data_IF_657280923841
#
_entry.id   IF_657280923841
#
_cell.length_a   1.000
_cell.length_b   1.000
_cell.length_c   1.000
_cell.angle_alpha   90.00
_cell.angle_beta   90.00
_cell.angle_gamma   90.00
#
_symmetry.space_group_name_H-M   'P 1'
#
loop_
_entity.id
_entity.type
_entity.pdbx_description
1 polymer ?
#
# COMPACT_ATOMS: atom_id res chain seq x y z
N UNK A 1 -13.29 -2.39 -2.00
CA UNK A 1 -14.29 -2.07 -0.82
C UNK A 1 -13.94 -0.64 -0.40
N UNK A 2 -13.69 -0.61 0.66
CA UNK A 2 -13.54 1.06 1.07
C UNK A 2 -13.80 2.36 0.39
N UNK A 3 -15.23 2.46 -0.75
CA UNK A 3 -14.99 3.26 -1.08
C UNK A 3 -14.91 3.23 -2.58
N UNK A 4 -13.73 2.50 -2.71
CA UNK A 4 -12.64 2.76 -3.84
C UNK A 4 -13.16 2.04 -5.42
N UNK A 5 -13.62 0.48 -5.02
CA UNK A 5 -14.70 -0.13 -5.78
C UNK A 5 -16.51 -0.60 -5.89
N UNK A 6 -16.87 1.06 -5.67
CA UNK A 6 -18.28 1.03 -5.61
C UNK A 6 -19.16 0.94 -6.90
N UNK A 7 -18.81 0.72 -7.87
CA UNK A 7 -19.24 -0.08 -9.38
C UNK A 7 -19.38 -1.50 -9.19
N UNK A 8 -17.98 -1.96 -8.16
CA UNK A 8 -18.85 -3.96 -8.43
C UNK A 8 -20.11 -3.98 -7.41
N UNK A 9 -20.07 -3.39 -6.81
CA UNK A 9 -22.09 -3.24 -6.38
C UNK A 9 -22.44 -3.41 -6.85
N UNK A 10 -22.97 -2.36 -7.53
CA UNK A 10 -24.06 -2.53 -8.95
C UNK A 10 -23.74 -3.57 -10.03
N UNK A 11 -22.76 -3.63 -9.99
CA UNK A 11 -22.26 -5.11 -11.29
C UNK A 11 -22.90 -6.60 -10.16
N UNK A 12 -22.59 -6.42 -9.22
CA UNK A 12 -22.82 -8.04 -8.80
C UNK A 12 -24.23 -7.91 -8.44
N UNK A 13 -24.95 -6.64 -7.57
CA UNK A 13 -26.31 -6.66 -7.97
C UNK A 13 -27.33 -6.88 -9.04
N UNK A 14 -26.67 -6.76 -10.31
CA UNK A 14 -27.54 -7.40 -11.23
C UNK A 14 -27.50 -8.26 -11.76
N UNK A 15 -26.75 -9.41 -11.31
CA UNK A 15 -27.00 -10.73 -10.99
C UNK A 15 -27.07 -10.97 -9.82
N UNK A 16 -27.95 -10.81 -9.34
CA UNK A 16 -28.51 -10.80 -7.63
C UNK A 16 -27.19 -11.80 -6.80
N UNK A 17 -26.32 -10.88 -6.71
CA UNK A 17 -24.80 -11.29 -5.86
C UNK A 17 -24.45 -10.17 -5.13
N UNK A 18 -24.13 -10.46 -4.03
CA UNK A 18 -23.32 -9.55 -3.34
C UNK A 18 -21.61 -10.20 -3.03
N UNK A 19 -21.13 -8.82 -3.25
CA UNK A 19 -19.50 -8.86 -3.66
C UNK A 19 -19.22 -9.16 -1.91
N UNK A 20 -18.00 -9.82 -2.04
CA UNK A 20 -17.21 -9.42 -0.94
C UNK A 20 -16.50 -8.43 -1.06
N UNK A 21 -16.59 -7.29 0.63
CA UNK A 21 -15.49 -6.40 0.37
C UNK A 21 -14.48 -7.07 1.14
N UNK A 22 -13.40 -6.79 0.72
CA UNK A 22 -12.23 -7.25 1.77
C UNK A 22 -11.74 -6.60 2.13
N UNK A 23 -11.93 -4.86 2.42
CA UNK A 23 -11.26 -3.91 3.48
C UNK A 23 -12.28 -3.98 4.69
N UNK A 24 -13.80 -4.40 4.36
CA UNK A 24 -15.08 -4.56 5.82
C UNK A 24 -14.75 -5.83 5.83
N UNK A 25 -15.23 -6.67 4.90
CA UNK A 25 -15.53 -7.73 5.54
C UNK A 25 -14.54 -8.65 6.48
N UNK A 26 -12.85 -8.56 5.80
CA UNK A 26 -12.00 -9.44 5.77
C UNK A 26 -10.96 -8.47 6.72
N UNK A 27 -10.83 -7.57 6.65
CA UNK A 27 -9.81 -6.71 7.48
C UNK A 27 -10.70 -6.18 8.60
N UNK A 28 -11.79 -5.77 8.60
CA UNK A 28 -12.56 -5.26 9.48
C UNK A 28 -12.00 -3.58 9.46
N UNK A 29 -12.29 -3.30 8.66
CA UNK A 29 -11.42 -1.59 7.83
C UNK A 29 -12.90 -1.15 7.66
N UNK A 30 -13.22 0.15 7.71
CA UNK A 30 -14.51 1.35 7.79
C UNK A 30 -14.00 1.64 6.25
N UNK A 31 -15.34 2.00 6.15
CA UNK A 31 -15.28 3.21 4.51
C UNK A 31 -14.81 4.38 5.00
N UNK A 32 -14.08 5.01 4.62
CA UNK A 32 -12.90 6.20 4.50
C UNK A 32 -11.73 5.61 5.14
N UNK A 33 -11.71 4.34 4.88
CA UNK A 33 -10.07 4.11 5.80
C UNK A 33 -9.38 4.26 4.22
N UNK A 34 -8.04 4.15 4.39
CA UNK A 34 -7.05 3.97 3.38
C UNK A 34 -7.36 2.65 2.74
N UNK A 35 -7.56 2.86 1.00
CA UNK A 35 -8.26 1.97 -0.02
C UNK A 35 -6.95 1.00 -0.50
N UNK A 36 -5.52 1.41 -0.19
CA UNK A 36 -4.29 0.73 -0.65
C UNK A 36 -4.14 -0.53 -0.19
N UNK A 37 -5.06 -1.44 0.35
CA UNK A 37 -4.98 -2.70 1.02
C UNK A 37 -4.22 -3.34 1.03
N UNK A 38 -3.74 -3.69 -1.12
CA UNK A 38 -3.16 -4.55 -1.15
C UNK A 38 -1.47 -4.15 -1.08
N UNK A 39 -1.25 -3.24 -0.32
CA UNK A 39 -0.03 -3.42 0.05
C UNK A 39 0.13 -3.63 1.98
N UNK A 40 -0.71 -4.04 2.41
CA UNK A 40 -0.81 -4.56 3.39
C UNK A 40 -0.90 -5.93 3.75
N UNK A 41 0.40 -7.02 3.82
CA UNK A 41 0.65 -7.67 3.56
C UNK A 41 -0.45 -9.10 4.73
N UNK A 42 -0.92 -8.78 5.47
CA UNK A 42 -2.12 -9.19 6.21
C UNK A 42 -3.00 -9.73 5.25
N UNK A 43 -3.90 -8.41 3.96
CA UNK A 43 -4.39 -8.70 3.00
C UNK A 43 -4.36 -10.08 2.61
N UNK A 44 -3.38 -10.72 1.75
CA UNK A 44 -3.34 -11.77 0.89
C UNK A 44 -3.54 -13.04 2.26
N UNK A 45 -3.07 -12.79 3.52
CA UNK A 45 -3.73 -14.02 4.35
C UNK A 45 -5.26 -14.06 4.59
N UNK A 46 -5.82 -13.25 4.75
CA UNK A 46 -7.30 -13.30 5.07
C UNK A 46 -7.98 -13.55 3.84
N UNK A 47 -7.41 -12.90 2.98
CA UNK A 47 -8.02 -13.65 1.12
C UNK A 47 -7.88 -14.51 1.62
N UNK A 48 -6.83 -15.57 0.96
CA UNK A 48 -6.81 -16.51 1.08
C UNK A 48 -7.37 -17.71 1.79
N UNK A 49 -7.26 -17.37 3.02
CA UNK A 49 -8.07 -18.38 3.92
C UNK A 49 -9.72 -18.04 3.98
N UNK A 50 -10.23 -16.88 3.51
CA UNK A 50 -11.73 -16.87 3.19
C UNK A 50 -11.80 -17.57 2.41
N UNK A 51 -10.99 -17.67 0.75
CA UNK A 51 -10.91 -18.08 -0.76
C UNK A 51 -10.60 -19.54 -0.23
N UNK A 52 -9.91 -20.18 0.54
CA UNK A 52 -9.96 -22.24 0.76
C UNK A 52 -10.79 -22.62 1.61
N UNK A 53 -11.60 -21.41 2.56
CA UNK A 53 -12.81 -21.95 3.20
C UNK A 53 -13.92 -22.19 2.40
N UNK A 54 -14.06 -21.11 1.18
CA UNK A 54 -15.36 -20.63 0.63
C UNK A 54 -15.12 -22.06 -0.47
N UNK A 55 -14.05 -22.33 -1.17
CA UNK A 55 -13.94 -23.47 -2.35
C UNK A 55 -14.37 -24.42 -1.30
N UNK A 56 -13.37 -24.46 -0.52
CA UNK A 56 -13.66 -26.53 -0.13
C UNK A 56 -15.06 -26.79 0.57
N UNK A 57 -16.09 -25.72 0.67
CA UNK A 57 -17.53 -25.96 0.82
C UNK A 57 -17.97 -26.30 -0.50
N UNK A 58 -17.66 -25.23 -1.18
CA UNK A 58 -18.45 -25.90 -2.36
C UNK A 58 -18.12 -27.09 -3.03
N UNK A 59 -16.57 -27.41 -3.24
CA UNK A 59 -16.39 -28.50 -4.01
C UNK A 59 -15.14 -29.53 -2.48
N UNK A 60 -15.96 -29.76 -1.43
CA UNK A 60 -15.41 -30.83 -0.68
C UNK A 60 -14.06 -32.01 -1.47
N UNK A 61 -14.38 -32.23 -2.48
CA UNK A 61 -14.11 -33.49 -3.18
C UNK A 61 -12.37 -32.86 -3.22
N UNK A 62 -12.44 -31.75 -3.58
CA UNK A 62 -10.63 -31.09 -3.61
C UNK A 62 -10.39 -29.92 -2.23
N UNK A 63 -11.06 -30.31 -1.56
CA UNK A 63 -10.77 -29.52 -0.08
C UNK A 63 -9.13 -29.49 0.25
N UNK A 64 -8.71 -30.57 -0.05
CA UNK A 64 -7.36 -30.64 0.13
C UNK A 64 -6.43 -30.00 -0.66
N UNK A 65 -7.08 -30.18 -1.99
CA UNK A 65 -5.99 -29.24 -2.94
C UNK A 65 -6.15 -28.13 -2.95
N UNK A 66 -7.32 -27.30 -2.22
CA UNK A 66 -7.40 -25.93 -2.04
C UNK A 66 -6.53 -24.99 -0.80
N UNK A 67 -6.21 -26.25 0.08
CA UNK A 67 -5.59 -25.92 1.48
C UNK A 67 -4.23 -26.02 1.26
N UNK A 68 -3.88 -27.16 0.50
CA UNK A 68 -2.24 -26.61 0.18
C UNK A 68 -1.91 -25.88 -0.95
N UNK A 69 -2.83 -25.37 -1.66
CA UNK A 69 -2.29 -24.24 -2.32
C UNK A 69 -2.31 -23.08 -1.96
N UNK A 70 -3.11 -22.79 -0.90
CA UNK A 70 -3.03 -21.67 -0.13
C UNK A 70 -1.95 -21.65 0.92
N UNK A 71 -1.33 -22.15 1.41
CA UNK A 71 -0.30 -22.87 2.51
C UNK A 71 0.60 -22.65 1.24
N UNK A 72 1.16 -22.71 0.02
CA UNK A 72 2.10 -22.66 -0.71
C UNK A 72 1.82 -21.21 -1.21
N UNK A 73 0.98 -20.60 -1.01
CA UNK A 73 0.81 -19.18 -1.07
C UNK A 73 1.30 -18.00 -0.10
N UNK A 74 0.69 -19.00 0.69
CA UNK A 74 1.26 -17.85 2.20
C UNK A 74 2.40 -18.12 2.44
N UNK A 75 3.69 -19.03 2.53
CA UNK A 75 4.62 -19.14 2.72
C UNK A 75 5.54 -18.02 1.76
N UNK A 76 5.14 -17.87 0.51
CA UNK A 76 5.70 -17.04 -0.15
C UNK A 76 5.13 -15.42 -0.04
N UNK A 77 4.09 -15.33 0.50
CA UNK A 77 3.65 -13.70 1.47
C UNK A 77 4.44 -13.31 2.95
N UNK A 78 4.56 -14.62 3.75
CA UNK A 78 5.87 -14.77 4.89
C UNK A 78 6.92 -14.14 4.63
N UNK A 79 7.26 -14.69 3.40
CA UNK A 79 9.01 -14.59 2.70
C UNK A 79 8.98 -13.47 2.41
N UNK A 80 8.07 -12.36 1.79
CA UNK A 80 8.14 -10.83 1.73
C UNK A 80 7.88 -10.28 2.91
N UNK A 81 7.37 -10.84 3.56
CA UNK A 81 7.23 -10.35 5.00
C UNK A 81 8.65 -9.49 5.77
N UNK A 82 9.36 -10.46 5.62
CA UNK A 82 10.53 -10.68 6.34
C UNK A 82 11.60 -10.38 5.66
N UNK A 83 11.31 -9.16 4.46
CA UNK A 83 12.31 -8.12 3.53
C UNK A 83 12.25 -6.97 4.74
N UNK A 84 11.36 -6.78 5.58
CA UNK A 84 11.58 -5.63 6.28
C UNK A 84 11.88 -5.83 7.68
N UNK A 85 12.62 -5.16 8.38
CA UNK A 85 12.64 -5.34 9.62
C UNK A 85 11.70 -4.37 10.71
N UNK A 86 10.72 -4.92 10.88
CA UNK A 86 9.96 -4.40 12.04
C UNK A 86 10.35 -3.48 13.38
N UNK A 87 11.78 -3.81 13.80
CA UNK A 87 12.33 -3.62 15.01
C UNK A 87 12.90 -2.16 14.52
N UNK A 88 13.37 -1.70 13.95
CA UNK A 88 13.92 -0.49 13.34
C UNK A 88 13.07 0.61 14.11
N UNK A 89 12.80 1.52 15.26
CA UNK A 89 12.77 2.76 15.28
C UNK A 89 13.05 3.97 14.24
N UNK A 90 13.01 4.00 13.27
CA UNK A 90 13.50 4.57 12.43
C UNK A 90 13.18 6.52 12.91
N UNK A 91 13.99 7.03 13.47
CA UNK A 91 13.75 8.43 14.45
C UNK A 91 13.26 9.37 12.95
N UNK A 92 13.58 9.45 12.37
CA UNK A 92 12.67 10.47 11.05
C UNK A 92 11.39 9.91 10.46
N UNK A 93 10.74 10.47 10.03
CA UNK A 93 9.63 10.30 9.13
C UNK A 93 10.04 10.21 8.26
N UNK A 94 8.92 9.47 7.52
CA UNK A 94 9.13 9.78 5.58
C UNK A 94 7.77 10.44 4.86
N UNK A 95 8.55 10.75 4.02
CA UNK A 95 7.11 11.92 3.22
C UNK A 95 6.53 11.04 1.78
N UNK A 96 5.62 11.42 1.86
CA UNK A 96 4.96 10.39 0.80
C UNK A 96 3.75 11.50 -0.06
N UNK A 97 3.45 11.30 -1.29
CA UNK A 97 3.34 12.11 -2.43
C UNK A 97 1.24 11.77 -2.43
N UNK A 98 1.00 10.83 -2.09
CA UNK A 98 -0.05 9.79 -1.52
C UNK A 98 -0.38 8.88 -0.67
N UNK A 99 -0.85 8.21 -0.20
CA UNK A 99 -1.40 7.12 0.75
C UNK A 99 -1.21 5.55 0.50
N UNK A 100 -0.92 5.85 -0.63
CA UNK A 100 -0.62 4.59 -1.97
C UNK A 100 0.65 3.33 -0.99
N UNK A 101 1.65 3.92 -0.34
CA UNK A 101 2.40 2.76 0.25
C UNK A 101 2.06 2.82 1.92
N UNK A 102 0.98 3.59 2.78
CA UNK A 102 1.15 3.90 4.07
C UNK A 102 1.45 2.22 4.50
N UNK A 103 0.77 1.33 4.34
CA UNK A 103 0.45 0.20 5.11
C UNK A 103 1.86 -0.74 5.30
N UNK A 104 2.78 -0.80 3.97
CA UNK A 104 3.88 -1.25 4.03
C UNK A 104 4.68 -0.52 5.12
N UNK A 105 4.62 0.77 4.95
CA UNK A 105 5.82 1.80 5.41
C UNK A 105 5.52 1.47 6.96
N UNK A 106 4.30 1.65 7.69
CA UNK A 106 3.70 0.92 9.15
C UNK A 106 4.32 0.21 9.29
N UNK A 107 3.97 -1.39 8.49
CA UNK A 107 4.87 -2.27 8.96
C UNK A 107 6.21 -2.57 8.91
N UNK A 108 6.70 -1.99 8.13
CA UNK A 108 7.89 -1.32 8.18
C UNK A 108 9.04 -0.47 9.88
N UNK A 109 8.10 -0.16 10.40
CA UNK A 109 8.33 0.80 11.47
C UNK A 109 8.19 2.54 11.30
N UNK A 110 7.93 2.72 9.60
CA UNK A 110 8.09 4.56 9.73
C UNK A 110 6.85 5.23 10.02
N UNK A 111 7.07 6.26 10.41
CA UNK A 111 6.13 7.13 10.46
C UNK A 111 6.11 8.05 9.77
N UNK A 112 4.65 8.64 9.22
CA UNK A 112 4.41 9.72 8.13
C UNK A 112 4.44 10.57 8.46
N UNK A 113 5.81 11.90 8.07
CA UNK A 113 5.53 13.39 7.97
C UNK A 113 4.36 14.33 7.42
N UNK A 114 4.20 13.95 6.99
CA UNK A 114 3.30 14.83 6.05
C UNK A 114 1.65 14.30 5.41
N UNK A 115 1.00 13.43 6.63
CA UNK A 115 -0.50 13.28 6.27
C UNK A 115 -1.55 13.92 6.35
N UNK A 116 -1.69 15.58 5.96
CA UNK A 116 -2.41 17.11 6.12
C UNK A 116 -1.94 16.69 4.79
N UNK A 117 -0.70 16.13 3.81
CA UNK A 117 -0.47 16.57 2.56
C UNK A 117 -1.03 15.22 1.50
N UNK A 118 -0.92 14.28 1.88
CA UNK A 118 -1.22 12.92 1.11
C UNK A 118 -2.83 13.04 1.12
N UNK A 119 -3.52 13.68 2.16
CA UNK A 119 -4.64 12.96 2.40
C UNK A 119 -5.40 14.88 1.54
N UNK A 120 -4.66 15.76 1.47
CA UNK A 120 -5.24 16.79 0.46
C UNK A 120 -4.88 16.13 -0.66
N UNK A 121 -3.86 15.71 -1.45
CA UNK A 121 -3.43 14.88 -2.80
C UNK A 121 -4.52 14.29 -3.30
N UNK A 122 -4.71 12.76 -2.12
CA UNK A 122 -5.80 12.11 -2.50
C UNK A 122 -7.17 12.48 -2.48
N UNK A 123 -7.69 13.31 -1.80
CA UNK A 123 -8.91 14.06 -2.16
C UNK A 123 -8.78 14.75 -3.30
N UNK A 124 -8.20 15.23 -4.09
CA UNK A 124 -7.94 16.20 -5.36
C UNK A 124 -7.97 17.75 -5.15
N UNK A 125 -7.42 18.17 -3.47
CA UNK A 125 -7.56 18.95 -3.29
C UNK A 125 -6.02 19.71 -2.97
N UNK A 126 -6.01 21.26 -3.26
CA UNK A 126 -4.26 21.80 -3.17
C UNK A 126 -4.09 21.77 -2.08
N UNK A 127 -2.78 21.63 -1.95
CA UNK A 127 -2.18 21.34 -0.52
C UNK A 127 -2.24 23.24 0.35
N UNK A 128 -1.60 23.50 1.30
CA UNK A 128 -2.12 24.69 1.63
C UNK A 128 -0.72 25.42 1.52
N UNK A 129 -0.27 26.83 1.16
CA UNK A 129 0.72 27.16 1.07
C UNK A 129 1.85 26.89 2.33
N UNK A 130 1.35 26.89 3.17
CA UNK A 130 1.74 26.25 4.91
C UNK A 130 2.58 24.97 4.86
N UNK A 131 1.41 24.25 4.19
CA UNK A 131 2.51 22.57 4.12
C UNK A 131 3.04 22.42 2.84
N UNK A 132 3.34 23.30 2.17
CA UNK A 132 4.48 23.17 1.03
C UNK A 132 5.54 23.61 1.49
N UNK A 133 5.25 24.88 2.41
CA UNK A 133 6.83 25.46 3.02
C UNK A 133 7.27 24.24 3.77
N UNK A 134 6.66 24.27 4.67
CA UNK A 134 6.76 22.93 6.13
C UNK A 134 7.47 21.54 5.42
N UNK A 135 6.80 21.47 4.28
CA UNK A 135 7.56 19.71 3.71
C UNK A 135 9.07 20.54 2.95
N UNK A 136 9.05 21.83 2.16
CA UNK A 136 10.13 22.20 1.46
C UNK A 136 11.53 22.30 2.84
N UNK A 137 11.22 23.16 3.68
CA UNK A 137 11.86 23.23 4.93
C UNK A 137 12.77 21.80 5.99
N UNK A 138 11.79 20.85 6.01
CA UNK A 138 12.06 19.91 6.33
C UNK A 138 13.18 18.89 5.38
N UNK A 139 12.30 18.89 3.70
CA UNK A 139 13.54 18.35 2.94
C UNK A 139 14.97 18.94 2.96
N UNK A 140 14.98 20.15 2.89
CA UNK A 140 15.99 21.01 2.86
C UNK A 140 17.06 20.71 3.80
N UNK A 141 16.16 20.56 5.17
CA UNK A 141 17.12 20.36 6.31
C UNK A 141 17.65 19.06 6.97
N UNK A 142 16.98 17.78 5.80
CA UNK A 142 17.18 16.33 5.90
C UNK A 142 15.99 16.12 6.81
N UNK A 143 15.91 16.70 7.51
CA UNK A 143 14.53 15.94 8.63
C UNK A 143 13.68 14.56 8.27
N UNK A 144 13.43 14.04 7.17
CA UNK A 144 12.95 13.05 6.70
C UNK A 144 13.89 12.11 6.37
N UNK A 145 13.53 10.53 6.33
CA UNK A 145 14.29 9.31 6.17
C UNK A 145 14.07 9.55 4.05
N UNK A 146 13.20 9.40 3.45
CA UNK A 146 12.85 9.18 2.27
C UNK A 146 11.99 9.70 1.58
N UNK A 147 11.56 10.08 0.03
CA UNK A 147 10.33 10.64 -0.31
C UNK A 147 9.56 9.32 -0.70
N UNK A 148 8.48 8.87 -0.79
CA UNK A 148 7.72 7.79 -1.48
C UNK A 148 6.99 8.26 -2.60
N UNK A 149 7.31 8.27 -3.64
CA UNK A 149 6.24 9.01 -5.16
C UNK A 149 5.36 7.99 -5.68
N UNK A 150 4.09 8.26 -6.01
CA UNK A 150 3.53 7.27 -6.54
C UNK A 150 3.85 7.49 -8.04
N UNK A 151 4.13 6.81 -9.39
CA UNK A 151 4.58 6.99 -10.44
C UNK A 151 3.16 7.74 -11.48
N UNK A 152 2.20 6.90 -10.92
CA UNK A 152 1.05 7.06 -11.46
C UNK A 152 0.53 8.26 -11.55
N UNK A 153 0.45 9.38 -10.06
CA UNK A 153 -0.11 10.34 -9.85
C UNK A 153 1.20 11.39 -10.08
N UNK A 154 0.94 12.64 -10.72
CA UNK A 154 1.46 13.69 -10.81
C UNK A 154 1.08 14.94 -10.70
N UNK A 155 1.48 15.70 -10.03
CA UNK A 155 0.82 17.01 -9.79
C UNK A 155 2.10 18.22 -10.06
N UNK A 156 2.33 19.44 -10.46
CA UNK A 156 3.74 19.91 -10.47
C UNK A 156 4.19 20.01 -8.68
N UNK A 157 3.48 20.23 -7.81
CA UNK A 157 3.95 20.39 -6.66
C UNK A 157 4.78 18.48 -6.41
N UNK A 158 4.16 17.59 -6.62
CA UNK A 158 4.95 16.36 -6.40
C UNK A 158 6.41 16.48 -6.92
N UNK A 159 6.29 17.12 -8.47
CA UNK A 159 7.42 16.58 -9.18
C UNK A 159 8.89 17.55 -8.54
N UNK A 160 8.27 19.08 -8.06
CA UNK A 160 8.85 20.13 -7.11
C UNK A 160 9.43 19.03 -5.92
N UNK A 161 8.74 18.11 -5.48
CA UNK A 161 9.30 17.82 -4.09
C UNK A 161 10.41 16.76 -4.00
N UNK A 162 9.40 15.75 -5.43
CA UNK A 162 11.12 14.77 -6.26
C UNK A 162 12.02 15.44 -6.31
N UNK A 163 12.04 16.47 -7.10
CA UNK A 163 13.03 17.30 -7.61
C UNK A 163 14.12 18.10 -5.89
N UNK A 164 13.63 18.53 -5.35
CA UNK A 164 13.96 18.99 -4.19
C UNK A 164 14.79 17.44 -3.05
N UNK A 165 13.95 16.78 -3.26
CA UNK A 165 14.40 16.17 -2.21
C UNK A 165 15.76 15.04 -3.36
N UNK A 166 15.77 15.09 -4.69
CA UNK A 166 17.33 14.37 -5.31
C UNK A 166 18.65 15.43 -5.03
N UNK A 167 18.29 16.87 -5.43
CA UNK A 167 18.77 18.31 -5.01
C UNK A 167 19.61 18.13 -3.54
N UNK A 168 19.15 17.47 -2.48
CA UNK A 168 19.30 17.22 -0.84
C UNK A 168 19.73 15.55 -0.66
N UNK A 169 20.25 15.37 -1.91
CA UNK A 169 20.41 13.51 -1.38
C UNK A 169 19.56 12.94 -0.59
N UNK A 170 18.19 13.33 -0.41
CA UNK A 170 17.32 12.29 0.25
C UNK A 170 16.65 11.16 -0.88
N UNK A 171 16.76 10.25 -0.59
CA UNK A 171 16.66 9.29 -1.33
C UNK A 171 15.09 9.15 -1.77
N UNK A 172 14.42 8.39 -2.75
CA UNK A 172 12.91 8.90 -3.58
C UNK A 172 12.58 7.21 -3.72
N UNK A 173 11.76 6.77 -3.00
CA UNK A 173 11.30 5.33 -3.36
C UNK A 173 10.15 5.79 -4.53
N UNK A 174 10.22 5.24 -5.48
CA UNK A 174 8.94 4.94 -6.23
C UNK A 174 8.03 3.89 -6.58
N UNK A 175 6.75 4.04 -6.21
CA UNK A 175 5.72 3.17 -5.80
C UNK A 175 4.67 3.14 -7.10
N UNK A 176 3.68 2.71 -7.12
CA UNK A 176 2.48 2.09 -8.27
C UNK A 176 1.13 1.59 -7.45
N UNK A 177 0.45 2.62 -7.85
CA UNK A 177 -1.14 2.44 -7.08
C UNK A 177 -1.84 0.72 -7.74
N UNK A 178 -1.51 0.63 -9.37
CA UNK A 178 -1.71 -0.53 -10.05
C UNK A 178 -0.76 -1.34 -10.45
N UNK A 179 -0.87 -2.48 -10.46
CA UNK A 179 -0.06 -3.46 -10.30
C UNK A 179 0.55 -3.50 -12.25
N UNK A 180 1.89 -3.79 -12.41
CA UNK A 180 2.25 -3.75 -13.54
C UNK A 180 1.67 -5.13 -14.76
N UNK A 181 2.03 -4.30 -15.86
CA UNK A 181 1.55 -5.45 -16.91
C UNK A 181 2.73 -6.75 -16.80
N UNK A 182 2.13 -7.91 -17.28
CA UNK A 182 3.17 -9.06 -17.04
C UNK A 182 3.54 -9.53 -15.93
N UNK A 183 3.08 -8.99 -14.80
CA UNK A 183 3.87 -9.79 -13.48
C UNK A 183 2.75 -10.16 -12.81
N UNK A 184 2.87 -10.91 -11.45
CA UNK A 184 2.15 -11.32 -10.69
C UNK A 184 2.24 -10.43 -9.21
N UNK A 185 1.12 -10.32 -8.53
CA UNK A 185 0.85 -9.56 -7.00
C UNK A 185 2.28 -10.09 -6.21
N UNK A 186 2.87 -11.43 -6.06
CA UNK A 186 3.72 -11.96 -5.40
C UNK A 186 5.21 -11.12 -5.77
N UNK A 187 5.00 -10.85 -7.19
CA UNK A 187 6.10 -10.56 -7.76
C UNK A 187 6.38 -8.98 -7.47
N UNK A 188 5.39 -8.79 -7.68
CA UNK A 188 5.02 -6.92 -7.41
C UNK A 188 5.21 -6.32 -6.02
N UNK A 189 4.62 -7.10 -5.04
CA UNK A 189 5.15 -7.05 -3.48
C UNK A 189 6.27 -7.29 -3.23
N UNK A 190 7.21 -8.44 -3.83
CA UNK A 190 8.35 -8.93 -3.24
C UNK A 190 9.80 -7.83 -3.82
N UNK A 191 8.75 -6.97 -4.96
CA UNK A 191 10.10 -6.02 -5.90
C UNK A 191 9.58 -4.40 -4.61
N UNK A 192 8.70 -4.38 -4.18
CA UNK A 192 8.10 -3.32 -3.65
C UNK A 192 9.02 -3.16 -2.09
N UNK A 193 8.95 -4.33 -1.45
CA UNK A 193 9.22 -4.49 0.00
C UNK A 193 11.13 -4.41 -0.21
N UNK A 194 11.52 -5.22 -1.61
CA UNK A 194 13.10 -5.32 -1.06
C UNK A 194 13.48 -3.80 -1.53
N UNK A 195 12.83 -3.12 -2.41
CA UNK A 195 13.21 -1.68 -2.65
C UNK A 195 13.07 -0.76 -0.89
N UNK A 196 12.16 -1.09 -0.86
CA UNK A 196 11.56 -0.48 1.03
C UNK A 196 12.97 -1.01 1.67
N UNK A 197 13.63 -2.14 1.76
CA UNK A 197 14.56 -2.66 2.86
C UNK A 197 15.47 -1.89 2.60
N UNK A 198 16.65 -1.38 1.02
CA UNK A 198 17.03 -0.65 0.69
C UNK A 198 17.04 0.92 1.25
N UNK A 199 15.99 1.28 1.38
CA UNK A 199 15.99 2.65 2.12
C UNK A 199 16.56 2.56 3.73
N UNK A 200 16.59 1.51 4.37
CA UNK A 200 16.85 1.28 5.57
C UNK A 200 18.37 1.54 5.98
N UNK A 201 19.24 2.07 4.75
CA UNK A 201 20.66 1.83 4.72
C UNK A 201 20.81 3.38 4.99
#
# INVERSE_FOLDING_TARGET
>A
GLGYDSWMNKLASSVNKKPVLVGEDLMGLKRGDNPHIWYNLSMPTKYVDYLVKRLSKLDKKHAAYFKANGEKYLAKVAQIKQLVKTDKKNSKPVFVSEPVFDYALKEAGYKIGDKDFEEAIENGTDPSPKMINKMNDEIRAKKIAFFVNNTQASSSTVKSFVKLAKENNIPVLNVRETIPNHTTYLAWMKENYQNLAKMEK
#
